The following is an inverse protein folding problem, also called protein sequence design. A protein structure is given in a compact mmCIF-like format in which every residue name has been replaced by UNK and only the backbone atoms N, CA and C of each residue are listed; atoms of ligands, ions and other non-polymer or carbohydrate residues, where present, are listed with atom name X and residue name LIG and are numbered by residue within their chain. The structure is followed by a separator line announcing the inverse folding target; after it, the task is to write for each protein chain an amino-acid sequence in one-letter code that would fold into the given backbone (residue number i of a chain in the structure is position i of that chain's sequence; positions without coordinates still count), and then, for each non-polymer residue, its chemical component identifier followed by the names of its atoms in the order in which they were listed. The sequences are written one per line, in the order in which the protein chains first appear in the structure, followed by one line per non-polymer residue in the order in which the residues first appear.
data_IF_025319919660
#
_entry.id   IF_025319919660
#
_cell.length_a   1.000
_cell.length_b   1.000
_cell.length_c   1.000
_cell.angle_alpha   90.00
_cell.angle_beta   90.00
_cell.angle_gamma   90.00
#
_symmetry.space_group_name_H-M   'P 1'
#
loop_
_entity.id
_entity.type
_entity.pdbx_description
1 polymer ?
#
# COMPACT_ATOMS: atom_id res chain seq x y z
N UNK A 1 7.59 -34.99 28.95
CA UNK A 1 8.04 -34.49 29.77
C UNK A 1 9.84 -33.94 28.94
N UNK A 2 9.80 -32.59 27.64
CA UNK A 2 10.07 -32.76 27.37
C UNK A 2 12.08 -31.43 28.45
N UNK A 3 12.98 -31.78 28.36
CA UNK A 3 13.85 -30.98 28.83
C UNK A 3 14.71 -29.71 28.09
N UNK A 4 14.67 -28.87 28.18
CA UNK A 4 14.98 -27.67 27.27
C UNK A 4 16.47 -27.21 27.47
N UNK A 5 17.68 -27.70 26.42
CA UNK A 5 19.26 -27.61 26.64
C UNK A 5 19.45 -26.11 26.37
N UNK A 6 18.95 -24.83 27.01
CA UNK A 6 19.86 -23.44 26.65
C UNK A 6 21.00 -23.85 26.68
N UNK A 7 22.31 -23.68 26.35
CA UNK A 7 23.77 -23.21 26.64
C UNK A 7 23.81 -22.21 26.80
N UNK A 8 23.58 -21.45 27.90
CA UNK A 8 24.38 -19.49 27.88
C UNK A 8 25.56 -20.16 28.30
N UNK A 9 26.54 -19.47 27.28
CA UNK A 9 27.58 -19.55 27.24
C UNK A 9 28.24 -17.73 27.29
N UNK A 10 29.16 -17.65 28.63
CA UNK A 10 28.86 -15.99 29.18
C UNK A 10 30.73 -15.43 28.57
N UNK A 11 30.48 -14.68 27.77
CA UNK A 11 32.11 -14.01 27.79
C UNK A 11 31.60 -12.64 27.33
N UNK A 12 32.51 -11.27 27.37
CA UNK A 12 32.28 -10.29 28.59
C UNK A 12 32.05 -9.12 27.35
N UNK A 13 31.59 -8.10 28.73
CA UNK A 13 31.95 -6.92 27.81
C UNK A 13 33.23 -6.40 27.52
N UNK A 14 33.46 -5.72 26.24
CA UNK A 14 35.07 -5.27 26.35
C UNK A 14 34.52 -3.88 25.40
N UNK A 15 34.57 -3.01 26.18
CA UNK A 15 34.90 -1.56 25.65
C UNK A 15 34.49 -0.28 24.71
N UNK A 16 33.53 0.46 24.78
CA UNK A 16 33.12 1.52 23.88
C UNK A 16 34.38 2.24 23.88
N UNK A 17 34.89 1.98 22.21
CA UNK A 17 35.79 3.33 21.96
C UNK A 17 35.97 3.41 20.60
N UNK A 18 35.98 4.34 20.50
CA UNK A 18 36.05 5.07 18.74
C UNK A 18 35.65 4.64 17.60
N UNK A 19 34.16 5.01 16.97
CA UNK A 19 33.81 4.54 15.82
C UNK A 19 35.00 4.61 14.70
N UNK A 20 35.01 3.65 14.48
CA UNK A 20 36.48 3.07 12.85
C UNK A 20 35.66 3.63 11.66
N UNK A 21 36.16 4.85 11.22
CA UNK A 21 35.88 5.11 9.76
C UNK A 21 36.37 3.71 9.18
N UNK A 22 35.78 3.06 8.51
CA UNK A 22 36.08 1.89 8.14
C UNK A 22 35.89 2.33 6.50
N UNK A 23 36.64 2.27 5.99
CA UNK A 23 36.38 1.99 4.32
C UNK A 23 35.42 1.59 3.76
N UNK A 24 34.06 2.82 3.34
CA UNK A 24 33.04 2.82 2.69
C UNK A 24 32.51 3.45 2.37
N UNK A 25 32.57 3.99 0.33
CA UNK A 25 32.41 4.86 -0.21
C UNK A 25 32.51 6.56 0.27
N UNK A 26 32.96 6.71 1.41
CA UNK A 26 32.71 8.24 1.76
C UNK A 26 34.44 8.56 1.57
N UNK A 27 35.13 7.43 1.92
CA UNK A 27 36.77 7.86 1.58
C UNK A 27 37.27 7.59 0.49
N UNK A 28 36.33 6.85 -0.31
CA UNK A 28 36.45 6.70 -1.92
C UNK A 28 36.54 7.98 -2.90
N UNK A 29 35.61 8.59 -2.54
CA UNK A 29 35.23 10.09 -3.26
C UNK A 29 35.63 10.95 -2.42
N UNK A 30 36.23 10.84 -1.31
CA UNK A 30 37.62 11.98 -1.01
C UNK A 30 38.68 12.06 -1.55
N UNK A 31 39.00 10.92 -1.80
CA UNK A 31 40.31 10.66 -2.81
C UNK A 31 40.10 11.00 -4.47
N UNK A 32 39.26 10.55 -4.53
CA UNK A 32 38.89 10.95 -6.24
C UNK A 32 38.70 12.60 -6.47
N UNK A 33 38.25 13.05 -5.30
CA UNK A 33 37.83 14.90 -5.05
C UNK A 33 39.35 15.51 -5.08
N UNK A 34 39.82 14.78 -4.45
CA UNK A 34 41.70 15.49 -3.56
C UNK A 34 41.43 16.36 -3.12
N UNK A 35 40.11 16.25 -2.13
CA UNK A 35 39.17 17.00 -0.95
C UNK A 35 40.86 17.41 0.01
N UNK A 36 41.26 16.81 0.45
CA UNK A 36 42.53 16.84 1.14
C UNK A 36 43.75 18.11 0.02
N UNK A 37 43.78 18.00 -0.69
CA UNK A 37 44.44 19.20 -1.46
C UNK A 37 43.81 20.30 -1.24
N UNK A 38 42.08 20.28 -1.19
CA UNK A 38 41.34 21.58 -1.41
C UNK A 38 41.48 21.89 -0.08
N UNK A 39 41.61 21.17 0.99
CA UNK A 39 41.83 21.75 2.32
C UNK A 39 43.11 22.88 2.33
N UNK A 40 44.05 22.10 2.29
CA UNK A 40 45.31 22.63 2.87
C UNK A 40 45.82 23.72 1.62
N UNK A 41 45.15 23.67 0.40
CA UNK A 41 46.38 25.39 -0.20
C UNK A 41 44.57 26.12 -0.05
N UNK A 42 43.44 25.68 0.34
CA UNK A 42 42.38 27.39 0.54
C UNK A 42 41.49 26.46 -0.50
N UNK A 43 40.44 27.20 0.20
CA UNK A 43 39.25 26.40 -0.67
C UNK A 43 39.05 27.54 -1.82
N UNK A 44 39.58 27.89 -3.39
CA UNK A 44 38.98 28.18 -4.31
C UNK A 44 37.71 28.72 -4.02
N UNK A 45 37.04 30.33 -3.62
CA UNK A 45 35.87 31.10 -3.39
C UNK A 45 34.96 30.81 -4.59
N UNK A 46 35.81 30.58 -5.39
CA UNK A 46 34.92 30.45 -7.51
C UNK A 46 34.20 29.10 -7.38
N UNK A 47 34.33 28.45 -6.01
CA UNK A 47 33.55 27.07 -6.43
C UNK A 47 32.97 26.68 -5.43
N UNK A 48 32.38 27.60 -4.22
CA UNK A 48 31.68 27.61 -2.80
C UNK A 48 30.46 27.58 -3.53
N UNK A 49 29.86 28.32 -4.31
CA UNK A 49 29.09 28.84 -4.91
C UNK A 49 27.82 27.72 -5.63
N UNK A 50 28.81 26.66 -6.12
CA UNK A 50 28.26 25.61 -6.98
C UNK A 50 28.50 24.74 -6.46
N UNK A 51 28.82 24.17 -4.84
CA UNK A 51 29.09 23.61 -4.14
C UNK A 51 27.67 23.67 -3.29
N UNK A 52 27.21 25.03 -3.10
CA UNK A 52 25.54 25.33 -2.43
C UNK A 52 24.77 25.02 -3.31
N UNK A 53 24.88 24.87 -4.36
CA UNK A 53 23.87 25.14 -5.50
C UNK A 53 23.87 23.07 -5.56
N UNK A 54 24.55 22.45 -5.02
CA UNK A 54 24.36 21.00 -5.33
C UNK A 54 23.62 20.53 -3.90
N UNK A 55 24.76 21.25 -3.22
CA UNK A 55 23.73 20.77 -1.30
C UNK A 55 22.93 21.41 -1.74
N UNK A 56 21.67 22.09 -1.81
CA UNK A 56 20.74 23.16 -1.95
C UNK A 56 19.48 22.06 -2.81
N UNK A 57 20.12 21.25 -4.07
CA UNK A 57 19.08 20.22 -4.62
C UNK A 57 19.14 19.11 -3.79
N UNK A 58 20.14 18.46 -2.64
CA UNK A 58 20.55 17.41 -1.86
C UNK A 58 19.06 17.53 -0.73
N UNK A 59 19.04 18.88 -0.12
CA UNK A 59 17.95 19.31 0.26
C UNK A 59 16.48 18.97 0.00
N UNK A 60 16.58 19.64 -1.59
CA UNK A 60 15.56 19.60 -2.32
C UNK A 60 15.17 18.07 -2.44
N UNK A 61 15.89 17.05 -2.32
CA UNK A 61 15.85 15.62 -3.33
C UNK A 61 15.14 14.94 -1.71
N UNK A 62 15.99 15.09 -0.45
CA UNK A 62 15.46 14.36 0.47
C UNK A 62 14.20 14.95 1.33
N UNK A 63 13.11 16.56 1.05
CA UNK A 63 12.18 16.76 1.24
C UNK A 63 11.45 15.96 0.49
N UNK A 64 11.47 16.03 -0.80
CA UNK A 64 10.65 15.62 -1.55
C UNK A 64 10.55 13.77 -1.29
N UNK A 65 11.48 13.26 -0.94
CA UNK A 65 11.45 12.01 -0.58
C UNK A 65 10.38 11.54 0.33
N UNK A 66 10.68 12.36 1.42
CA UNK A 66 9.56 12.40 2.38
C UNK A 66 8.37 12.56 1.98
N UNK A 67 7.89 13.38 1.44
CA UNK A 67 6.56 13.56 0.69
C UNK A 67 6.34 12.77 0.10
N UNK A 68 7.13 12.03 -0.60
CA UNK A 68 6.36 10.79 -1.16
C UNK A 68 6.00 9.50 -0.48
N UNK A 69 7.12 9.68 0.53
CA UNK A 69 6.67 8.13 1.48
C UNK A 69 5.38 8.45 2.16
N UNK A 70 4.86 9.75 3.03
CA UNK A 70 3.86 9.76 3.30
C UNK A 70 2.65 9.76 2.10
N UNK A 71 2.79 10.41 0.89
CA UNK A 71 1.90 9.68 0.08
C UNK A 71 1.24 8.26 -0.63
N UNK A 72 2.53 7.82 -0.31
CA UNK A 72 2.30 6.50 -0.41
C UNK A 72 1.85 5.51 0.80
N UNK A 73 2.35 5.78 2.02
CA UNK A 73 1.33 5.61 3.33
C UNK A 73 -0.07 6.01 3.11
N UNK A 74 -0.58 6.95 2.70
CA UNK A 74 -2.04 7.15 2.31
C UNK A 74 -2.34 6.88 1.28
N UNK A 75 -2.47 6.60 0.38
CA UNK A 75 -2.18 5.49 -1.16
C UNK A 75 -2.61 4.00 -0.60
N UNK A 76 -1.97 3.25 0.55
CA UNK A 76 -2.27 1.89 1.29
C UNK A 76 -3.67 1.85 2.01
N UNK A 77 -3.62 2.85 3.23
CA UNK A 77 -4.72 3.09 3.80
C UNK A 77 -5.92 3.46 2.83
N UNK A 78 -6.16 3.84 2.01
CA UNK A 78 -7.17 4.43 1.08
C UNK A 78 -7.12 3.17 0.32
N UNK A 79 -6.56 1.94 -0.30
CA UNK A 79 -6.33 1.09 -0.94
C UNK A 79 -7.11 0.21 -0.21
N UNK A 80 -6.88 -0.34 1.24
CA UNK A 80 -7.51 -1.03 2.11
C UNK A 80 -8.66 -0.57 2.37
N UNK A 81 -8.69 0.25 2.66
CA UNK A 81 -10.45 1.14 2.98
C UNK A 81 -11.01 0.47 1.43
N UNK A 82 -11.17 0.70 0.26
CA UNK A 82 -11.48 0.28 -0.93
C UNK A 82 -11.58 -1.08 -0.76
N UNK A 83 -10.78 -1.87 -0.60
CA UNK A 83 -10.68 -3.57 -0.51
C UNK A 83 -11.99 -3.73 0.41
N UNK A 84 -12.09 -3.26 2.10
CA UNK A 84 -12.98 -3.51 2.67
C UNK A 84 -14.62 -3.52 2.21
N UNK A 85 -14.76 -1.98 1.74
CA UNK A 85 -15.80 -1.60 1.22
C UNK A 85 -16.46 -2.51 0.24
N UNK A 86 -15.43 -2.81 -0.67
CA UNK A 86 -15.79 -3.91 -1.85
C UNK A 86 -16.21 -5.19 -1.63
N UNK A 87 -15.64 -5.81 -0.01
CA UNK A 87 -15.99 -6.74 0.69
C UNK A 87 -17.35 -7.13 0.82
N UNK A 88 -17.43 -5.87 1.45
CA UNK A 88 -18.78 -5.20 2.12
C UNK A 88 -20.09 -5.55 0.92
N UNK A 89 -19.92 -4.61 -0.57
CA UNK A 89 -20.74 -4.50 -1.67
C UNK A 89 -20.72 -6.35 -1.79
N UNK A 90 -19.63 -6.75 -2.32
CA UNK A 90 -19.53 -8.55 -2.76
C UNK A 90 -20.62 -9.54 -1.68
N UNK A 91 -20.95 -8.94 -0.29
CA UNK A 91 -21.79 -9.66 0.31
C UNK A 91 -22.51 -9.38 0.36
N UNK A 92 -23.49 -8.10 0.51
CA UNK A 92 -24.77 -7.59 0.32
C UNK A 92 -25.07 -8.07 -1.07
N UNK A 93 -24.16 -7.95 -2.07
CA UNK A 93 -25.07 -8.02 -3.74
C UNK A 93 -25.38 -9.78 -3.79
N UNK A 94 -24.31 -10.40 -2.67
CA UNK A 94 -24.86 -12.46 -2.64
C UNK A 94 -25.89 -12.11 -1.93
N UNK A 95 -26.18 -11.55 -1.03
CA UNK A 95 -27.47 -11.98 -0.04
C UNK A 95 -28.82 -11.35 -0.94
N UNK A 96 -28.50 -9.96 -1.56
CA UNK A 96 -29.44 -9.84 -2.35
C UNK A 96 -29.82 -10.89 -3.39
N UNK A 97 -28.97 -11.27 -4.08
CA UNK A 97 -28.94 -12.44 -5.30
C UNK A 97 -29.69 -13.55 -4.57
N UNK A 98 -29.48 -14.00 -3.40
CA UNK A 98 -30.12 -14.99 -2.39
C UNK A 98 -31.46 -14.75 -2.55
N UNK A 99 -31.83 -13.73 -1.56
CA UNK A 99 -32.99 -13.15 -1.81
C UNK A 99 -34.05 -12.98 -2.82
N UNK A 100 -33.52 -12.47 -3.46
CA UNK A 100 -34.08 -12.27 -5.03
C UNK A 100 -34.06 -13.32 -5.94
N UNK A 101 -33.42 -14.25 -5.22
CA UNK A 101 -33.98 -16.02 -6.29
C UNK A 101 -35.45 -16.16 -6.07
N UNK A 102 -35.99 -16.99 -7.31
CA UNK A 102 -37.33 -17.00 -7.86
C UNK A 102 -37.74 -18.30 -6.51
N UNK A 103 -37.35 -19.07 -6.32
CA UNK A 103 -37.44 -20.47 -5.20
C UNK A 103 -37.67 -19.76 -3.77
N UNK A 104 -36.75 -18.64 -3.10
CA UNK A 104 -36.32 -18.46 -2.15
C UNK A 104 -37.73 -16.97 -2.17
N UNK A 105 -37.94 -16.16 -2.87
CA UNK A 105 -39.41 -15.15 -3.10
C UNK A 105 -40.37 -16.29 -3.11
N UNK A 106 -40.73 -17.33 -3.64
CA UNK A 106 -41.90 -18.18 -3.81
C UNK A 106 -42.16 -18.70 -2.28
N UNK A 107 -40.93 -19.12 -1.68
CA UNK A 107 -40.74 -19.73 -0.41
C UNK A 107 -41.47 -18.62 0.73
N UNK A 108 -41.36 -17.32 0.26
CA UNK A 108 -41.43 -16.20 1.43
C UNK A 108 -43.18 -15.96 1.27
N UNK A 109 -43.20 -15.74 -0.50
CA UNK A 109 -44.80 -15.22 -0.78
C UNK A 109 -45.90 -16.65 -0.21
N UNK A 110 -45.24 -17.54 -0.29
CA UNK A 110 -46.44 -18.76 0.28
C UNK A 110 -47.10 -18.91 1.41
N UNK A 111 -46.78 -18.28 2.35
CA UNK A 111 -47.59 -17.80 3.80
C UNK A 111 -48.34 -17.19 2.90
N UNK A 112 -48.73 -16.33 2.42
CA UNK A 112 -49.26 -15.31 1.98
C UNK A 112 -49.99 -16.15 0.52
N UNK A 113 -50.57 -17.36 0.80
CA UNK A 113 -50.65 -17.83 -0.20
C UNK A 113 -50.67 -17.71 -1.95
N UNK A 114 -49.56 -16.83 -2.42
CA UNK A 114 -49.14 -16.61 -3.87
C UNK A 114 -48.55 -17.55 -4.29
N UNK A 115 -48.95 -18.04 -5.64
CA UNK A 115 -48.40 -18.72 -6.46
C UNK A 115 -47.41 -18.38 -7.23
N UNK A 116 -46.78 -19.17 -7.57
CA UNK A 116 -45.80 -19.07 -8.88
C UNK A 116 -47.04 -19.36 -9.81
N UNK A 117 -46.71 -18.52 -11.41
CA UNK A 117 -47.23 -18.70 -12.47
C UNK A 117 -46.13 -19.91 -13.50
N UNK A 118 -46.33 -21.24 -13.39
CA UNK A 118 -45.47 -22.07 -14.55
C UNK A 118 -45.91 -22.05 -15.52
N UNK A 119 -47.07 -21.25 -15.85
CA UNK A 119 -47.99 -20.97 -17.35
C UNK A 119 -47.63 -19.64 -17.95
N UNK A 120 -46.92 -19.14 -19.27
CA UNK A 120 -46.96 -18.31 -19.85
C UNK A 120 -47.72 -17.58 -20.01
N UNK A 121 -48.31 -16.22 -20.07
CA UNK A 121 -49.69 -15.53 -19.85
C UNK A 121 -50.17 -15.62 -21.14
N UNK A 122 -51.63 -15.72 -21.90
CA UNK A 122 -51.90 -15.58 -23.32
C UNK A 122 -52.31 -14.02 -23.81
N UNK A 123 -51.55 -14.31 -24.75
CA UNK A 123 -51.15 -12.39 -25.18
C UNK A 123 -52.59 -12.73 -26.71
N UNK A 124 -53.31 -11.87 -25.70
CA UNK A 124 -54.90 -12.03 -26.43
C UNK A 124 -54.84 -10.88 -27.50
N UNK A 125 -54.74 -11.56 -28.60
CA UNK A 125 -54.74 -10.64 -30.08
C UNK A 125 -56.21 -10.72 -30.41
N UNK A 126 -56.93 -9.32 -30.34
CA UNK A 126 -58.06 -8.67 -30.49
C UNK A 126 -58.38 -8.52 -32.17
N UNK A 127 -58.94 -9.48 -32.79
CA UNK A 127 -58.76 -9.27 -33.99
C UNK A 127 -59.81 -8.18 -34.36
N UNK A 128 -59.43 -7.04 -35.01
CA UNK A 128 -60.72 -6.06 -35.56
C UNK A 128 -61.25 -6.54 -36.73
N UNK A 129 -62.19 -7.48 -37.00
CA UNK A 129 -63.30 -7.64 -37.91
C UNK A 129 -64.43 -9.12 -37.66
N UNK A 130 -65.47 -9.13 -36.92
CA UNK A 130 -66.44 -9.54 -37.32
C UNK A 130 -67.75 -9.22 -36.37
N UNK A 131 -67.89 -7.96 -36.94
CA UNK A 131 -69.48 -7.13 -36.53
C UNK A 131 -70.13 -7.34 -37.65
#
# INVERSE_FOLDING_TARGET
MAENKFKISAKPESKRAAGSSGTSVFSGLEKRLKLEAYFEEGFPVQYVPKILFVMALGLLYIGNTHHAEKTVRQINNIQAEVEDLRADYTTLKADLMFSSKQSEVARKVNAYGLKESLRPPHKIVVKESEY
#
